data_IF_594627019426
#
_entry.id   IF_594627019426
#
_cell.length_a   1.000
_cell.length_b   1.000
_cell.length_c   1.000
_cell.angle_alpha   90.00
_cell.angle_beta   90.00
_cell.angle_gamma   90.00
#
_symmetry.space_group_name_H-M   'P 1'
#
loop_
_entity.id
_entity.type
_entity.pdbx_description
1 polymer ?
#
# COMPACT_ATOMS: atom_id res chain seq x y z
N UNK A 1 -16.76 -23.71 11.28
CA UNK A 1 -15.76 -22.61 11.78
C UNK A 1 -15.89 -21.27 10.89
N UNK A 2 -16.57 -20.55 12.05
CA UNK A 2 -16.62 -18.61 11.28
C UNK A 2 -15.32 -18.53 10.42
N UNK A 3 -15.69 -18.38 9.22
CA UNK A 3 -14.39 -17.74 8.04
C UNK A 3 -14.21 -16.00 8.20
N UNK A 4 -13.46 -15.83 9.39
CA UNK A 4 -13.63 -14.25 9.62
C UNK A 4 -12.91 -13.78 8.66
N UNK A 5 -13.69 -13.11 7.63
CA UNK A 5 -13.16 -12.26 6.71
C UNK A 5 -13.05 -10.62 7.38
N UNK A 6 -12.00 -10.86 6.65
CA UNK A 6 -11.54 -9.38 6.89
C UNK A 6 -11.18 -8.35 5.67
N UNK A 7 -11.58 -7.02 5.68
CA UNK A 7 -11.81 -6.12 4.39
C UNK A 7 -10.33 -5.46 4.65
N UNK A 8 -9.70 -5.18 3.36
CA UNK A 8 -8.55 -4.68 3.01
C UNK A 8 -9.02 -3.84 2.53
N UNK A 9 -8.57 -2.88 2.66
CA UNK A 9 -8.17 -1.26 1.70
C UNK A 9 -7.11 -1.04 1.30
N UNK A 10 -7.71 -0.41 -0.35
CA UNK A 10 -6.75 -0.92 -1.26
C UNK A 10 -6.13 0.38 -2.34
N UNK A 11 -5.17 0.99 -1.56
CA UNK A 11 -4.65 2.47 -2.20
C UNK A 11 -3.87 2.57 -3.82
N UNK A 12 -4.14 3.21 -4.39
CA UNK A 12 -3.33 3.05 -5.51
C UNK A 12 -2.01 3.38 -5.61
N UNK A 13 -0.93 2.84 -5.95
CA UNK A 13 0.33 3.48 -6.05
C UNK A 13 0.97 4.48 -7.22
N UNK A 14 -0.33 5.18 -7.67
CA UNK A 14 0.19 5.57 -9.31
C UNK A 14 -0.77 7.04 -8.73
N UNK A 15 -2.27 7.43 -7.90
CA UNK A 15 -3.15 8.46 -8.15
C UNK A 15 -3.18 8.22 -7.06
N UNK A 16 -2.95 7.79 -5.41
CA UNK A 16 -3.18 8.22 -4.23
C UNK A 16 -4.42 7.89 -3.64
N UNK A 17 -5.70 7.32 -4.42
CA UNK A 17 -7.27 7.04 -4.71
C UNK A 17 -7.59 5.64 -3.82
N UNK A 18 -7.89 5.61 -3.14
CA UNK A 18 -8.78 4.26 -2.52
C UNK A 18 -9.81 3.80 -3.16
N UNK A 19 -9.06 2.73 -4.11
CA UNK A 19 -9.98 1.61 -5.23
C UNK A 19 -10.86 1.12 -4.13
N UNK A 20 -11.40 -0.38 -5.06
CA UNK A 20 -12.62 -1.46 -4.43
C UNK A 20 -11.54 -1.92 -3.21
N UNK A 21 -11.92 -2.11 -2.24
CA UNK A 21 -11.13 -2.94 -1.10
C UNK A 21 -11.74 -4.89 -1.56
N UNK A 22 -10.81 -5.38 -1.18
CA UNK A 22 -10.67 -6.82 -0.63
C UNK A 22 -10.81 -7.36 0.12
N UNK A 23 -12.14 -8.47 0.03
CA UNK A 23 -12.21 -9.37 1.02
C UNK A 23 -11.52 -10.29 1.29
N UNK A 24 -10.26 -10.79 2.43
CA UNK A 24 -9.50 -11.71 2.41
C UNK A 24 -9.76 -12.13 4.16
N UNK A 25 -9.56 -13.63 3.66
CA UNK A 25 -9.30 -15.13 5.02
C UNK A 25 -8.45 -14.46 5.57
N UNK A 26 -8.40 -14.47 6.66
CA UNK A 26 -7.29 -13.82 7.94
C UNK A 26 -5.73 -15.09 7.49
N UNK A 27 -6.33 -16.54 7.12
CA UNK A 27 -4.99 -17.40 7.13
C UNK A 27 -4.31 -17.54 5.67
N UNK A 28 -5.38 -16.13 4.72
CA UNK A 28 -4.36 -15.82 3.32
C UNK A 28 -3.82 -14.42 3.39
N UNK A 29 -3.70 -14.06 4.55
CA UNK A 29 -2.85 -12.54 4.86
C UNK A 29 -1.88 -12.53 4.47
N UNK A 30 -1.90 -11.53 3.38
CA UNK A 30 0.38 -11.36 2.74
C UNK A 30 0.77 -10.33 4.25
N UNK A 31 2.37 -10.04 3.60
CA UNK A 31 2.50 -9.34 4.48
C UNK A 31 2.41 -7.70 4.49
N UNK A 32 2.93 -7.54 6.03
CA UNK A 32 2.28 -5.86 6.24
C UNK A 32 2.74 -4.99 4.94
N UNK A 33 1.83 -3.86 4.04
CA UNK A 33 2.00 -3.08 3.15
C UNK A 33 1.81 -3.54 1.71
N UNK A 34 1.90 -4.95 1.32
CA UNK A 34 1.90 -5.79 0.29
C UNK A 34 1.09 -4.98 -0.64
N UNK A 35 2.32 -5.00 -1.71
CA UNK A 35 1.62 -4.47 -2.87
C UNK A 35 0.31 -5.48 -4.22
N UNK A 36 -0.64 -5.75 -4.46
CA UNK A 36 -1.19 -6.46 -5.10
C UNK A 36 -1.24 -5.76 -6.40
N UNK A 37 -0.97 -6.19 -7.89
CA UNK A 37 -1.53 -5.91 -9.32
C UNK A 37 -2.49 -6.45 -9.01
N UNK A 38 -3.53 -4.85 -9.32
CA UNK A 38 -5.11 -4.43 -9.79
C UNK A 38 -5.37 -3.85 -11.10
N UNK A 39 -6.56 -3.68 -11.23
CA UNK A 39 -6.91 -2.61 -12.19
C UNK A 39 -7.43 -1.17 -11.25
N UNK A 40 -6.67 0.03 -11.24
CA UNK A 40 -7.51 1.25 -10.49
C UNK A 40 -8.35 1.86 -11.53
N UNK A 41 -9.31 1.79 -11.03
CA UNK A 41 -10.60 2.48 -11.65
C UNK A 41 -10.63 3.64 -12.25
N UNK A 42 -9.71 4.62 -11.45
CA UNK A 42 -9.03 6.19 -11.61
C UNK A 42 -8.57 6.20 -12.21
N UNK A 43 -7.18 5.38 -12.38
CA UNK A 43 -6.32 5.41 -13.78
C UNK A 43 -6.46 4.77 -14.88
N UNK A 44 -7.71 4.02 -14.88
CA UNK A 44 -8.11 3.21 -16.15
C UNK A 44 -7.15 2.07 -16.60
N UNK A 45 -5.82 1.76 -15.73
CA UNK A 45 -5.03 0.63 -16.04
C UNK A 45 -4.50 -0.30 -15.19
N UNK A 46 -3.94 -1.42 -15.35
CA UNK A 46 -3.47 -2.14 -14.20
C UNK A 46 -2.28 -1.69 -13.34
N UNK A 47 -1.85 -1.37 -12.27
CA UNK A 47 -1.02 -0.90 -11.32
C UNK A 47 -1.23 -1.55 -9.73
N UNK A 48 -0.29 -1.31 -9.09
CA UNK A 48 0.02 -1.88 -7.66
C UNK A 48 -0.67 -1.56 -6.85
N UNK A 49 -0.99 -1.84 -5.78
CA UNK A 49 -2.01 -1.24 -4.74
C UNK A 49 -1.62 -1.67 -3.50
N UNK A 50 -1.30 -0.87 -2.59
CA UNK A 50 -0.82 -0.71 -1.23
C UNK A 50 -2.09 -1.66 -0.32
N UNK A 51 -1.67 -2.65 0.21
CA UNK A 51 -3.32 -3.46 1.01
C UNK A 51 -3.19 -2.81 2.51
N UNK A 52 -4.40 -2.46 2.54
CA UNK A 52 -3.63 -1.30 4.19
C UNK A 52 -5.43 -1.95 4.96
N UNK A 53 -5.17 -2.99 5.91
CA UNK A 53 -5.82 -3.42 7.06
C UNK A 53 -5.92 -3.07 8.41
N UNK A 54 -7.26 -2.87 8.93
CA UNK A 54 -7.52 -2.38 9.93
C UNK A 54 -6.60 -3.09 11.36
N UNK A 55 -6.04 -3.80 11.59
CA UNK A 55 -5.21 -4.22 12.95
C UNK A 55 -3.60 -4.57 12.31
N UNK A 56 -3.46 -3.34 11.30
CA UNK A 56 -1.95 -3.64 10.44
C UNK A 56 -0.96 -2.43 11.40
N UNK A 57 -0.06 -2.82 11.63
CA UNK A 57 1.28 -1.95 11.37
C UNK A 57 1.41 -0.73 10.25
N UNK A 58 0.77 -0.87 9.79
CA UNK A 58 0.93 -0.13 8.56
C UNK A 58 -0.51 0.74 8.21
N UNK A 59 -0.30 2.35 8.11
CA UNK A 59 -1.78 2.51 8.34
C UNK A 59 -1.89 3.68 6.76
N UNK A 60 -2.79 4.33 6.88
CA UNK A 60 -3.37 5.07 5.57
C UNK A 60 -2.11 6.26 5.68
N UNK A 61 -1.68 6.64 6.81
CA UNK A 61 -0.95 7.74 7.28
C UNK A 61 0.66 7.58 6.24
N UNK A 62 0.90 5.83 7.15
CA UNK A 62 1.83 5.77 6.69
C UNK A 62 2.34 5.82 4.90
N UNK A 63 1.06 5.28 4.33
CA UNK A 63 0.87 5.09 2.53
C UNK A 63 1.18 6.57 2.48
N UNK A 64 0.56 7.17 2.79
CA UNK A 64 0.23 8.98 2.17
C UNK A 64 1.60 9.33 2.48
N UNK A 65 2.63 9.11 3.26
CA UNK A 65 4.02 9.37 3.87
C UNK A 65 4.51 8.87 2.47
N UNK A 66 4.58 7.54 2.31
CA UNK A 66 5.18 7.12 0.90
C UNK A 66 5.05 7.37 -0.32
N UNK A 67 3.36 8.21 -0.42
CA UNK A 67 2.70 8.47 -1.44
C UNK A 67 3.81 10.07 -1.73
N UNK A 68 3.42 10.41 -0.84
CA UNK A 68 3.91 12.14 -1.06
C UNK A 68 5.25 12.40 -1.08
N UNK A 69 6.29 11.61 -0.85
CA UNK A 69 7.48 11.75 -0.63
C UNK A 69 8.12 10.18 -2.02
N UNK A 70 7.43 10.14 -2.53
CA UNK A 70 7.41 9.66 -3.95
C UNK A 70 8.63 7.99 -4.23
N UNK A 71 7.76 7.74 -2.79
CA UNK A 71 8.50 6.33 -2.75
C UNK A 71 7.96 5.45 -4.00
N UNK A 72 6.89 5.55 -4.70
CA UNK A 72 5.97 4.90 -5.45
C UNK A 72 7.16 5.09 -7.14
N UNK A 73 7.58 3.93 -7.95
CA UNK A 73 8.06 4.42 -9.08
C UNK A 73 6.84 4.56 -10.27
N UNK A 74 6.96 4.56 -11.21
CA UNK A 74 6.33 4.55 -12.69
C UNK A 74 5.62 3.36 -12.92
N UNK A 75 6.03 2.60 -12.68
CA UNK A 75 5.33 0.99 -12.59
C UNK A 75 4.28 0.91 -11.12
N UNK A 76 4.61 1.69 -10.18
CA UNK A 76 3.86 1.63 -9.04
C UNK A 76 4.73 0.16 -7.95
N UNK A 77 5.32 0.14 -7.99
CA UNK A 77 6.34 -0.43 -6.87
C UNK A 77 7.22 0.57 -6.27
N UNK A 78 7.55 0.23 -4.64
CA UNK A 78 8.62 0.65 -4.08
C UNK A 78 9.79 0.91 -4.55
N UNK A 79 10.13 2.21 -4.73
CA UNK A 79 11.80 2.43 -4.72
C UNK A 79 12.47 1.77 -3.51
N UNK A 80 12.40 2.25 -2.28
CA UNK A 80 12.38 1.64 -0.90
C UNK A 80 11.62 0.88 -0.32
N UNK A 81 11.78 -0.11 -0.15
CA UNK A 81 10.60 -1.64 1.17
C UNK A 81 10.70 -0.43 2.63
N UNK A 82 9.35 -1.03 2.82
CA UNK A 82 9.11 -0.66 4.25
C UNK A 82 9.63 0.09 5.55
N UNK A 83 10.56 -0.99 5.53
CA UNK A 83 11.46 -1.19 6.64
C UNK A 83 12.81 0.00 5.70
N UNK A 84 13.29 -0.01 4.97
CA UNK A 84 14.34 0.99 4.50
C UNK A 84 13.85 2.56 4.83
N UNK A 85 12.61 2.68 3.86
CA UNK A 85 11.78 3.60 3.85
C UNK A 85 11.90 4.09 5.55
N UNK A 86 11.20 3.52 6.17
CA UNK A 86 11.26 4.11 7.69
C UNK A 86 12.46 4.64 8.26
N UNK A 87 13.47 3.60 7.87
CA UNK A 87 14.66 4.37 8.79
C UNK A 87 15.43 5.52 8.09
N UNK A 88 14.83 5.50 6.01
CA UNK A 88 14.93 6.74 5.41
C UNK A 88 14.49 8.19 6.48
N UNK A 89 13.27 8.04 6.29
CA UNK A 89 12.83 9.19 7.46
C UNK A 89 12.90 9.28 8.30
N UNK A 90 13.21 8.54 9.64
CA UNK A 90 14.05 8.79 10.64
C UNK A 90 15.66 9.02 10.49
N UNK A 91 16.21 8.92 9.65
CA UNK A 91 17.39 9.68 9.51
C UNK A 91 16.96 11.23 9.00
N UNK A 92 16.07 11.38 8.80
CA UNK A 92 15.69 12.79 8.20
C UNK A 92 15.68 12.79 6.44
N UNK A 93 15.38 11.65 6.10
CA UNK A 93 14.80 11.85 4.75
C UNK A 93 14.06 12.36 4.03
N UNK A 94 13.70 13.15 2.83
CA UNK A 94 12.71 14.16 2.26
C UNK A 94 11.81 13.08 1.05
N UNK A 95 12.04 13.81 0.06
CA UNK A 95 11.29 13.22 -1.43
C UNK A 95 12.27 12.77 -2.18
N UNK A 96 12.21 11.37 -2.35
CA UNK A 96 12.99 10.31 -3.26
C UNK A 96 12.85 10.65 -4.61
N UNK A 97 13.70 11.46 -5.29
CA UNK A 97 13.75 11.49 -6.56
C UNK A 97 13.33 9.93 -7.64
#
# INVERSE_FOLDING_TARGET
MSQNMLLSDMYCTQCGRKNIPIPRKKAQQREIGHLKNMYCIYCKKKTNMVEIRSNSNYTLEDFKLEFDLHNFNKDGTRKLSWSEFRTYINNGGGVLE
#
